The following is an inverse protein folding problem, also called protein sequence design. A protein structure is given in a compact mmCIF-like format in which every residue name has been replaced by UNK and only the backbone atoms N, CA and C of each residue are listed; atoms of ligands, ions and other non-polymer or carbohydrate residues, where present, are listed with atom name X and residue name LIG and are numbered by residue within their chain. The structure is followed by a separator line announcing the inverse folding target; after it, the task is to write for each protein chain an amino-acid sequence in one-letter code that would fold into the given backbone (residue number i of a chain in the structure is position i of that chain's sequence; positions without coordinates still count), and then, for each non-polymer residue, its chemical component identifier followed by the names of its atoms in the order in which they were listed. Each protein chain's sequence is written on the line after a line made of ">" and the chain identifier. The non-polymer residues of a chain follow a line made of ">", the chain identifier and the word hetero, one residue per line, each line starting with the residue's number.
data_IF_526472901090
#
_entry.id   IF_526472901090
#
_cell.length_a   1.000
_cell.length_b   1.000
_cell.length_c   1.000
_cell.angle_alpha   90.00
_cell.angle_beta   90.00
_cell.angle_gamma   90.00
#
_symmetry.space_group_name_H-M   'P 1'
#
loop_
_entity.id
_entity.type
_entity.pdbx_description
1 polymer ?
#
# COMPACT_ATOMS: atom_id res chain seq x y z
N UNK A 1 30.56 -4.42 22.37
CA UNK A 1 29.54 -4.92 23.67
C UNK A 1 29.32 -3.34 24.49
N UNK A 2 30.38 -3.33 24.30
CA UNK A 2 30.26 -1.55 25.28
C UNK A 2 29.82 -0.77 24.10
N UNK A 3 29.84 -0.77 22.64
CA UNK A 3 29.00 0.41 21.99
C UNK A 3 27.41 0.45 22.23
N UNK A 4 27.41 -1.16 22.28
CA UNK A 4 25.87 -1.80 22.40
C UNK A 4 24.42 -1.43 23.61
N UNK A 5 26.34 -0.95 25.10
CA UNK A 5 25.83 -0.68 26.09
C UNK A 5 25.47 0.55 25.99
N UNK A 6 26.48 1.65 25.49
CA UNK A 6 26.28 3.28 25.12
C UNK A 6 25.32 3.02 24.67
N UNK A 7 24.71 2.74 23.59
CA UNK A 7 23.81 2.94 22.60
C UNK A 7 22.26 2.60 23.75
N UNK A 8 22.49 1.74 24.87
CA UNK A 8 20.56 1.10 25.51
C UNK A 8 20.58 0.17 24.42
N UNK A 9 21.38 -0.94 23.80
CA UNK A 9 20.89 -1.61 22.55
C UNK A 9 21.31 -2.67 23.29
N UNK A 10 19.93 -3.96 23.30
CA UNK A 10 19.74 -5.18 24.27
C UNK A 10 20.26 -6.49 23.33
N UNK A 11 21.17 -5.77 23.04
CA UNK A 11 21.77 -6.93 22.00
C UNK A 11 23.47 -8.12 21.76
N UNK A 12 22.79 -9.56 21.86
CA UNK A 12 24.02 -10.42 22.18
C UNK A 12 24.80 -10.71 21.02
N UNK A 13 26.18 -10.30 21.02
CA UNK A 13 26.92 -9.51 20.05
C UNK A 13 27.65 -11.38 19.61
N UNK A 14 27.11 -11.71 19.67
CA UNK A 14 27.82 -13.55 19.73
C UNK A 14 26.70 -14.08 18.82
N UNK A 15 25.73 -13.58 18.30
CA UNK A 15 24.31 -13.99 17.60
C UNK A 15 24.82 -13.78 16.16
N UNK A 16 24.28 -14.14 15.30
CA UNK A 16 24.14 -14.07 14.01
C UNK A 16 22.99 -13.09 13.78
N UNK A 17 23.40 -12.34 12.94
CA UNK A 17 22.57 -11.09 12.69
C UNK A 17 21.45 -10.85 12.03
N UNK A 18 21.39 -12.11 11.35
CA UNK A 18 19.81 -12.64 10.37
C UNK A 18 19.00 -13.40 11.43
N UNK A 19 19.53 -13.60 13.22
CA UNK A 19 18.52 -13.69 14.08
C UNK A 19 17.83 -12.60 14.40
N UNK A 20 18.23 -11.97 14.54
CA UNK A 20 17.33 -10.29 14.97
C UNK A 20 16.37 -10.11 14.09
N UNK A 21 15.03 -8.90 14.76
CA UNK A 21 14.13 -8.55 14.01
C UNK A 21 14.94 -7.32 13.16
N UNK A 22 14.40 -7.22 11.81
CA UNK A 22 14.87 -5.79 11.34
C UNK A 22 15.46 -4.80 11.37
N UNK A 23 14.42 -4.48 12.73
CA UNK A 23 14.22 -3.07 13.28
C UNK A 23 15.76 -3.16 14.44
N UNK A 24 16.05 -4.17 14.83
CA UNK A 24 17.59 -4.63 15.30
C UNK A 24 18.40 -4.68 14.60
N UNK A 25 18.83 -5.31 13.52
CA UNK A 25 19.81 -5.13 12.39
C UNK A 25 19.75 -3.49 12.06
N UNK A 26 18.92 -2.71 11.76
CA UNK A 26 18.88 -1.50 11.28
C UNK A 26 19.73 -0.81 12.76
N UNK A 27 19.15 -0.90 14.06
CA UNK A 27 19.79 -0.24 15.30
C UNK A 27 21.40 -0.47 14.99
N UNK A 28 21.69 -2.02 14.92
CA UNK A 28 23.09 -2.61 14.88
C UNK A 28 23.54 -1.65 13.79
N UNK A 29 23.20 -1.90 12.97
CA UNK A 29 24.16 -0.80 11.45
C UNK A 29 24.20 0.58 11.60
N UNK A 30 23.33 1.20 12.41
CA UNK A 30 23.82 2.82 13.00
C UNK A 30 24.77 2.80 13.88
N UNK A 31 24.58 1.64 14.81
CA UNK A 31 25.58 1.55 15.95
C UNK A 31 26.71 1.32 15.18
N UNK A 32 27.48 0.66 14.00
CA UNK A 32 28.38 0.72 13.59
C UNK A 32 28.84 1.60 12.70
N UNK A 33 28.06 2.66 12.44
CA UNK A 33 28.40 3.62 11.64
C UNK A 33 29.20 5.23 12.91
N UNK A 34 28.18 4.83 14.28
CA UNK A 34 28.69 5.58 14.87
C UNK A 34 29.98 4.99 15.64
N UNK A 35 30.43 4.03 15.57
CA UNK A 35 31.97 3.73 15.95
C UNK A 35 32.82 3.91 15.17
N UNK A 36 32.85 4.39 14.02
CA UNK A 36 33.83 4.95 13.05
C UNK A 36 34.12 6.09 13.22
N UNK A 37 33.07 6.70 14.69
CA UNK A 37 33.38 8.53 14.59
C UNK A 37 32.96 9.31 13.29
N UNK A 38 31.37 8.94 12.95
CA UNK A 38 31.18 9.51 12.10
C UNK A 38 30.62 10.86 12.17
N UNK A 39 31.00 12.13 11.35
CA UNK A 39 30.73 13.78 11.92
C UNK A 39 29.01 13.30 11.04
N UNK A 40 29.00 13.00 10.15
CA UNK A 40 27.69 12.98 9.52
C UNK A 40 26.92 11.28 8.88
N UNK A 41 25.61 11.12 9.19
CA UNK A 41 24.97 10.16 9.20
C UNK A 41 24.01 10.04 8.83
N UNK A 42 24.24 9.54 7.36
CA UNK A 42 22.93 9.47 6.10
C UNK A 42 21.87 7.91 6.96
N UNK A 43 21.17 8.35 6.57
CA UNK A 43 19.57 7.30 7.08
C UNK A 43 18.84 7.20 6.08
N UNK A 44 18.54 6.06 4.82
CA UNK A 44 17.80 6.50 4.00
C UNK A 44 16.74 5.35 4.16
N UNK A 45 15.09 5.89 4.08
CA UNK A 45 14.57 5.00 4.52
C UNK A 45 14.46 4.38 5.90
N UNK A 46 14.92 4.62 6.60
CA UNK A 46 15.50 3.65 8.24
C UNK A 46 14.24 2.98 8.63
N UNK A 47 12.92 3.72 8.38
CA UNK A 47 11.34 3.30 9.06
C UNK A 47 10.66 2.25 8.10
N UNK A 48 10.96 2.15 7.10
CA UNK A 48 10.10 1.96 6.33
C UNK A 48 9.10 0.31 6.61
N UNK A 49 10.34 -0.77 7.69
CA UNK A 49 9.68 -1.91 7.66
C UNK A 49 9.83 -2.03 9.72
N UNK A 50 9.64 -0.47 10.37
CA UNK A 50 9.48 -0.83 11.61
C UNK A 50 8.04 -0.39 11.42
N UNK A 51 8.00 -1.15 13.25
CA UNK A 51 6.78 -0.15 14.21
C UNK A 51 6.53 1.23 14.67
N UNK A 52 5.77 1.33 15.09
CA UNK A 52 5.78 2.65 15.78
C UNK A 52 6.58 2.48 17.28
N UNK A 53 6.91 1.70 18.07
CA UNK A 53 7.46 1.42 19.09
C UNK A 53 8.92 1.46 18.41
N UNK A 54 9.39 1.04 17.55
CA UNK A 54 10.66 0.31 17.16
C UNK A 54 10.70 1.66 16.59
N UNK A 55 10.52 2.91 15.93
CA UNK A 55 10.13 3.97 15.18
C UNK A 55 10.93 4.71 16.40
N UNK A 56 10.09 4.81 17.45
CA UNK A 56 10.59 5.84 18.62
C UNK A 56 12.17 5.64 19.18
N UNK A 57 12.69 4.16 19.53
CA UNK A 57 13.86 3.83 19.41
C UNK A 57 14.46 4.25 18.85
N UNK A 58 14.80 4.23 17.60
CA UNK A 58 15.23 5.18 16.41
C UNK A 58 15.59 6.41 16.69
N UNK A 59 14.29 6.89 16.77
CA UNK A 59 14.35 8.97 16.76
C UNK A 59 15.00 9.23 18.28
N UNK A 60 14.36 7.93 19.62
CA UNK A 60 15.50 8.38 20.60
C UNK A 60 17.16 8.29 20.22
N UNK A 61 17.86 7.54 19.59
CA UNK A 61 19.07 6.91 19.08
C UNK A 61 19.64 8.22 18.44
N UNK A 62 18.64 8.96 17.33
CA UNK A 62 19.19 9.95 16.47
C UNK A 62 19.29 11.26 17.26
N UNK A 63 18.25 11.30 18.49
CA UNK A 63 18.32 12.71 19.09
C UNK A 63 19.22 12.70 19.91
N UNK A 64 19.96 11.25 20.63
CA UNK A 64 21.27 11.02 21.49
C UNK A 64 22.37 11.63 20.17
N UNK A 65 22.35 11.06 19.18
CA UNK A 65 23.91 11.23 18.21
C UNK A 65 23.53 12.54 17.67
N UNK A 66 22.79 13.10 17.46
CA UNK A 66 22.31 15.26 17.44
C UNK A 66 22.93 16.09 18.58
N UNK A 67 22.59 15.12 19.91
CA UNK A 67 22.84 16.31 20.73
C UNK A 67 24.70 16.05 21.21
N UNK A 68 25.29 14.93 20.72
CA UNK A 68 26.68 14.76 20.60
C UNK A 68 27.29 15.20 19.73
N UNK A 69 26.98 16.19 18.59
CA UNK A 69 27.34 16.70 17.52
C UNK A 69 27.36 15.88 16.37
N UNK A 70 26.66 15.23 15.87
CA UNK A 70 26.53 14.38 14.77
C UNK A 70 25.66 15.19 14.00
N UNK A 71 25.96 15.68 12.64
CA UNK A 71 24.66 16.01 11.55
C UNK A 71 24.37 14.61 11.15
N UNK A 72 22.83 14.59 11.67
CA UNK A 72 21.88 13.44 10.47
C UNK A 72 21.23 13.94 9.72
N UNK A 73 21.41 13.40 8.01
CA UNK A 73 20.25 13.47 6.81
C UNK A 73 19.50 12.29 6.78
N UNK A 74 18.29 12.60 6.97
CA UNK A 74 17.21 11.21 7.30
C UNK A 74 16.79 11.62 5.85
N UNK A 75 16.21 10.79 4.96
CA UNK A 75 15.76 10.38 4.00
C UNK A 75 14.29 9.93 4.42
N UNK A 76 13.27 10.39 4.05
CA UNK A 76 11.71 9.59 4.08
C UNK A 76 10.86 10.05 3.48
N UNK A 77 9.49 9.20 3.16
CA UNK A 77 8.76 10.09 2.63
C UNK A 77 7.49 10.08 3.64
N UNK A 78 7.79 9.38 5.24
CA UNK A 78 6.84 9.73 6.31
C UNK A 78 7.02 11.40 6.71
N UNK A 79 5.89 12.10 6.34
CA UNK A 79 5.84 13.79 6.55
C UNK A 79 5.63 13.54 8.16
N UNK A 80 4.69 12.74 8.83
CA UNK A 80 4.80 12.83 10.55
C UNK A 80 6.11 12.69 11.25
N UNK A 81 7.47 11.56 10.63
CA UNK A 81 8.23 11.47 10.97
C UNK A 81 8.80 12.71 10.59
N UNK A 82 9.12 13.31 9.76
CA UNK A 82 9.74 14.70 9.59
C UNK A 82 9.61 15.41 10.56
N UNK A 83 8.50 16.05 10.58
CA UNK A 83 8.04 16.51 11.70
C UNK A 83 8.54 16.40 12.85
N UNK A 84 8.56 15.03 13.73
CA UNK A 84 8.71 14.77 14.72
C UNK A 84 10.47 14.51 15.14
N UNK A 85 11.12 14.55 14.60
CA UNK A 85 13.08 14.35 14.83
C UNK A 85 13.44 15.20 13.73
N UNK A 86 13.05 16.16 12.98
CA UNK A 86 14.05 16.93 12.13
C UNK A 86 13.81 18.32 12.52
N UNK A 87 15.41 19.26 12.48
CA UNK A 87 14.99 20.67 12.86
C UNK A 87 14.61 21.28 10.56
N UNK A 88 15.27 21.03 9.84
CA UNK A 88 15.11 21.31 8.63
C UNK A 88 14.26 20.39 7.66
N UNK A 89 13.73 20.61 6.94
CA UNK A 89 13.20 20.14 5.35
C UNK A 89 14.12 20.94 4.47
N UNK A 90 14.92 19.95 3.52
CA UNK A 90 15.34 20.28 2.05
C UNK A 90 14.39 19.40 1.26
N UNK A 91 13.61 19.99 -0.04
CA UNK A 91 12.20 19.37 -0.59
C UNK A 91 13.07 18.96 -2.01
N UNK A 92 12.87 17.87 -2.43
CA UNK A 92 13.77 17.48 -3.55
C UNK A 92 12.57 16.91 -4.85
N UNK A 93 12.72 16.71 -6.12
CA UNK A 93 11.59 16.85 -6.85
C UNK A 93 11.51 16.53 -8.12
N UNK A 94 12.13 15.34 -8.66
CA UNK A 94 12.25 14.76 -9.86
C UNK A 94 13.94 15.29 -10.16
N UNK A 95 14.42 15.14 -8.86
CA UNK A 95 16.17 15.23 -9.15
C UNK A 95 16.56 16.68 -9.08
N UNK A 96 15.56 17.32 -8.95
CA UNK A 96 15.80 19.62 -8.42
C UNK A 96 15.02 19.44 -6.96
N UNK A 97 16.28 20.55 -6.79
CA UNK A 97 15.89 21.16 -5.52
C UNK A 97 14.86 22.05 -5.36
N UNK A 98 13.66 21.48 -4.61
CA UNK A 98 12.52 22.80 -4.63
C UNK A 98 12.96 23.75 -3.70
N UNK A 99 13.27 23.68 -2.58
CA UNK A 99 13.73 24.55 -1.16
C UNK A 99 14.00 24.22 -0.15
N UNK A 100 14.84 24.36 0.76
CA UNK A 100 15.02 24.34 1.89
C UNK A 100 14.05 25.69 2.80
N UNK A 101 13.68 24.28 4.28
CA UNK A 101 12.66 25.17 5.18
C UNK A 101 13.11 24.81 6.38
N UNK A 102 13.47 26.04 7.72
CA UNK A 102 12.97 25.29 8.92
C UNK A 102 11.69 25.02 9.19
N UNK A 103 11.66 24.03 9.94
CA UNK A 103 10.28 22.45 10.31
C UNK A 103 9.47 23.68 10.47
N UNK A 104 9.37 24.38 11.52
CA UNK A 104 8.16 25.24 12.48
C UNK A 104 8.08 26.30 11.25
N UNK A 105 8.44 26.74 10.39
CA UNK A 105 7.67 27.68 9.24
C UNK A 105 6.80 26.67 8.17
N UNK A 106 7.28 25.91 8.25
CA UNK A 106 6.63 24.89 6.82
C UNK A 106 5.54 24.09 7.22
N UNK A 107 4.06 24.78 7.11
CA UNK A 107 2.78 24.04 7.74
C UNK A 107 2.98 22.69 7.03
N UNK A 108 2.47 21.27 6.72
CA UNK A 108 2.25 20.00 6.23
C UNK A 108 1.94 20.46 4.89
N UNK A 109 0.79 20.64 4.48
CA UNK A 109 -0.05 21.58 3.75
C UNK A 109 1.05 22.33 2.65
N UNK A 110 1.87 22.87 3.12
CA UNK A 110 2.65 23.57 2.27
C UNK A 110 3.85 22.64 1.84
N UNK A 111 4.37 21.77 2.99
CA UNK A 111 5.25 20.65 2.10
C UNK A 111 4.56 19.57 1.02
N UNK A 112 3.49 19.34 1.46
CA UNK A 112 3.11 18.39 0.06
C UNK A 112 3.06 19.16 -0.74
N UNK A 113 2.29 20.85 -0.82
CA UNK A 113 2.60 21.34 -2.09
C UNK A 113 4.08 20.99 -2.75
N UNK A 114 4.97 21.61 -1.85
CA UNK A 114 6.43 21.80 -2.80
C UNK A 114 6.83 20.81 -3.11
N UNK A 115 6.44 19.09 -2.41
CA UNK A 115 6.36 17.83 -3.40
C UNK A 115 6.15 17.80 -4.36
N UNK A 116 4.89 18.23 -4.53
CA UNK A 116 3.94 17.83 -5.80
C UNK A 116 3.90 18.45 -6.40
N UNK A 117 4.17 19.72 -6.45
CA UNK A 117 4.10 21.03 -7.25
C UNK A 117 3.00 21.95 -7.80
N UNK A 118 2.42 22.20 -8.63
CA UNK A 118 0.91 23.00 -8.50
C UNK A 118 -0.35 22.08 -8.75
N UNK A 119 -0.03 20.50 -8.57
CA UNK A 119 -1.15 19.59 -9.33
C UNK A 119 -1.61 19.55 -7.30
N UNK A 120 -1.21 20.65 -6.33
CA UNK A 120 -2.02 20.42 -4.92
C UNK A 120 -3.27 20.61 -4.91
N UNK A 121 -3.84 21.51 -5.53
CA UNK A 121 -5.58 21.55 -6.02
C UNK A 121 -6.14 20.84 -5.83
N UNK A 122 -5.02 19.46 -6.96
CA UNK A 122 -5.93 18.14 -6.89
C UNK A 122 -6.32 17.20 -5.99
N UNK A 123 -5.29 17.58 -5.15
CA UNK A 123 -5.51 16.50 -3.70
C UNK A 123 -6.83 16.84 -2.97
N UNK A 124 -7.43 17.94 -2.60
CA UNK A 124 -8.33 18.60 -2.31
C UNK A 124 -9.38 17.79 -3.10
N UNK A 125 -9.82 17.58 -4.82
CA UNK A 125 -10.64 17.45 -5.43
C UNK A 125 -10.60 16.24 -5.95
N UNK A 126 -10.10 15.26 -5.01
CA UNK A 126 -9.99 13.97 -5.69
C UNK A 126 -11.55 13.09 -5.76
N UNK A 127 -12.24 13.34 -4.87
CA UNK A 127 -13.69 12.69 -5.00
C UNK A 127 -14.47 13.57 -6.05
N UNK A 128 -15.05 13.31 -7.12
CA UNK A 128 -16.01 14.20 -7.52
C UNK A 128 -17.15 14.99 -6.58
N UNK A 129 -17.18 15.87 -7.71
CA UNK A 129 -18.68 16.87 -7.12
C UNK A 129 -19.69 16.05 -7.40
N UNK A 130 -20.72 15.85 -6.09
CA UNK A 130 -21.60 14.87 -5.93
C UNK A 130 -21.14 13.78 -5.53
N UNK A 131 -20.01 13.20 -5.43
CA UNK A 131 -19.51 11.70 -4.34
C UNK A 131 -19.53 10.90 -6.14
N UNK A 132 -19.85 9.38 -5.69
CA UNK A 132 -19.51 8.25 -6.87
C UNK A 132 -20.85 7.55 -6.55
N UNK A 133 -21.15 7.26 -8.74
CA UNK A 133 -22.76 7.19 -8.44
C UNK A 133 -22.81 5.10 -8.13
N UNK A 134 -23.11 5.17 -7.03
CA UNK A 134 -23.29 3.81 -6.09
C UNK A 134 -24.18 2.66 -7.05
N UNK A 135 -23.94 1.89 -7.79
CA UNK A 135 -25.33 1.21 -8.73
C UNK A 135 -26.33 0.75 -7.17
N UNK A 136 -27.42 0.50 -7.16
CA UNK A 136 -28.16 -0.49 -6.52
C UNK A 136 -27.76 -2.02 -7.12
N UNK A 137 -27.05 -2.49 -7.82
CA UNK A 137 -26.58 -4.07 -8.36
C UNK A 137 -25.42 -4.21 -7.83
N UNK A 138 -25.39 -5.35 -6.43
CA UNK A 138 -24.55 -6.20 -6.09
C UNK A 138 -23.54 -7.13 -6.63
N UNK A 139 -22.03 -6.33 -6.65
CA UNK A 139 -21.31 -7.39 -6.95
C UNK A 139 -20.55 -8.29 -6.43
N UNK A 140 -20.21 -8.05 -4.60
CA UNK A 140 -20.16 -9.13 -4.29
C UNK A 140 -21.04 -9.16 -2.82
N UNK A 141 -21.47 -10.19 -2.61
CA UNK A 141 -22.40 -10.38 -1.01
C UNK A 141 -21.88 -11.82 -0.31
N UNK A 142 -20.87 -11.43 0.60
CA UNK A 142 -20.36 -12.51 1.52
C UNK A 142 -20.53 -12.32 3.31
N UNK A 143 -21.65 -13.41 3.01
CA UNK A 143 -22.43 -14.24 4.27
C UNK A 143 -21.73 -14.99 5.33
N UNK A 144 -21.12 -14.24 6.68
CA UNK A 144 -20.58 -15.55 7.68
C UNK A 144 -19.87 -15.64 7.18
N UNK A 145 -18.61 -15.08 6.30
CA UNK A 145 -17.47 -15.99 5.50
C UNK A 145 -16.56 -15.72 6.60
N UNK A 146 -15.72 -17.08 6.88
CA UNK A 146 -14.58 -16.68 8.19
C UNK A 146 -13.43 -17.48 7.51
N UNK A 147 -12.16 -17.34 8.05
CA UNK A 147 -11.11 -18.11 8.22
C UNK A 147 -10.93 -18.73 9.34
N UNK A 148 -10.20 -19.69 9.56
CA UNK A 148 -9.91 -20.39 11.24
C UNK A 148 -9.02 -19.84 11.89
N UNK A 149 -8.85 -19.34 13.05
CA UNK A 149 -8.01 -18.36 13.71
C UNK A 149 -7.56 -17.12 13.18
N UNK A 150 -8.09 -16.73 12.12
CA UNK A 150 -7.27 -15.24 11.51
C UNK A 150 -9.19 -14.58 11.21
N UNK A 151 -10.16 -14.82 10.75
CA UNK A 151 -11.29 -13.95 10.30
C UNK A 151 -12.41 -14.77 11.35
N UNK A 152 -13.41 -13.90 11.93
CA UNK A 152 -14.30 -14.27 12.40
C UNK A 152 -15.11 -14.27 11.66
N UNK A 153 -16.86 -15.30 11.41
CA UNK A 153 -17.54 -14.79 10.13
C UNK A 153 -17.85 -13.59 10.52
N UNK A 154 -17.95 -12.65 8.78
CA UNK A 154 -18.37 -11.61 8.69
C UNK A 154 -19.07 -11.07 7.39
N UNK A 155 -19.90 -10.11 7.49
CA UNK A 155 -20.82 -10.05 6.14
C UNK A 155 -20.28 -8.68 5.67
N UNK A 156 -20.19 -8.71 4.20
CA UNK A 156 -19.39 -7.63 3.41
C UNK A 156 -20.43 -7.72 1.89
N UNK A 157 -21.25 -6.49 1.77
CA UNK A 157 -21.99 -6.20 0.38
C UNK A 157 -21.25 -5.23 -0.43
N UNK A 158 -20.62 -5.45 -1.49
CA UNK A 158 -19.88 -4.65 -2.53
C UNK A 158 -20.62 -4.45 -3.35
N UNK A 159 -20.83 -3.13 -4.10
CA UNK A 159 -21.89 -2.30 -5.25
C UNK A 159 -21.12 -1.88 -6.30
N UNK A 160 -21.77 -2.27 -7.57
CA UNK A 160 -21.16 -1.53 -8.86
C UNK A 160 -20.77 0.06 -8.86
N UNK A 161 -19.57 0.07 -9.27
CA UNK A 161 -19.18 1.55 -9.06
C UNK A 161 -19.17 2.19 -7.65
N UNK A 162 -18.60 1.25 -6.39
CA UNK A 162 -18.60 1.74 -5.14
C UNK A 162 -17.24 1.38 -4.60
N UNK A 163 -16.38 2.21 -3.91
CA UNK A 163 -15.37 2.49 -3.38
C UNK A 163 -15.38 1.58 -1.83
N UNK A 164 -15.26 0.89 -1.61
CA UNK A 164 -15.38 0.08 0.23
C UNK A 164 -13.86 0.09 0.82
N UNK A 165 -13.70 0.28 1.63
CA UNK A 165 -12.32 0.55 2.59
C UNK A 165 -12.44 -0.52 3.48
N UNK A 166 -11.31 -1.10 3.56
CA UNK A 166 -10.88 -1.98 5.14
C UNK A 166 -9.64 -1.28 6.14
N UNK A 167 -10.17 -1.05 6.94
CA UNK A 167 -9.47 -0.01 7.93
C UNK A 167 -9.38 -1.08 9.42
N UNK A 168 -8.43 -0.75 10.02
CA UNK A 168 -8.31 -1.40 11.63
C UNK A 168 -6.82 -1.49 11.89
N UNK A 169 -6.31 -1.50 12.97
CA UNK A 169 -5.02 -1.67 13.44
C UNK A 169 -4.14 -2.67 12.60
N UNK A 170 -3.00 -2.77 12.95
CA UNK A 170 -2.17 -3.71 12.07
C UNK A 170 -2.26 -4.92 12.49
N UNK A 171 -2.26 -6.37 12.10
CA UNK A 171 -2.99 -7.45 12.50
C UNK A 171 -4.31 -7.72 12.58
N UNK A 172 -5.04 -6.88 12.48
CA UNK A 172 -6.43 -6.53 12.44
C UNK A 172 -7.24 -7.68 11.29
N UNK A 173 -6.78 -8.25 10.30
CA UNK A 173 -7.36 -9.37 9.64
C UNK A 173 -7.87 -8.78 7.80
N UNK A 174 -7.31 -7.53 7.97
CA UNK A 174 -7.51 -7.04 6.97
C UNK A 174 -7.43 -7.92 5.34
N UNK A 175 -5.90 -8.37 4.88
CA UNK A 175 -5.08 -8.85 4.28
C UNK A 175 -5.88 -10.17 4.44
N UNK A 176 -6.21 -11.17 5.37
CA UNK A 176 -6.61 -12.32 5.26
C UNK A 176 -8.05 -12.60 5.13
N UNK A 177 -8.70 -11.24 5.08
CA UNK A 177 -10.01 -11.44 4.68
C UNK A 177 -10.22 -11.01 3.12
N UNK A 178 -9.24 -10.23 2.34
CA UNK A 178 -9.17 -10.21 1.45
C UNK A 178 -8.99 -11.27 0.79
N UNK A 179 -8.05 -11.61 1.17
CA UNK A 179 -7.48 -13.21 0.47
C UNK A 179 -8.85 -14.42 0.87
N UNK A 180 -9.66 -14.26 1.53
CA UNK A 180 -10.62 -15.07 1.39
C UNK A 180 -11.93 -14.65 0.72
N UNK A 181 -11.93 -13.48 0.50
CA UNK A 181 -12.71 -13.20 -0.94
C UNK A 181 -12.07 -13.78 -2.16
N UNK A 182 -10.89 -13.43 -2.07
CA UNK A 182 -10.24 -13.64 -3.60
C UNK A 182 -10.06 -15.27 -3.67
N UNK A 183 -10.44 -15.95 -2.27
CA UNK A 183 -9.89 -17.90 -2.63
C UNK A 183 -8.14 -17.95 -2.94
N UNK A 184 -8.02 -16.59 -2.85
CA UNK A 184 -5.88 -16.62 -2.36
C UNK A 184 -6.01 -18.01 -0.48
N UNK A 185 -6.66 -17.66 0.15
CA UNK A 185 -7.10 -18.30 1.32
C UNK A 185 -8.32 -18.91 1.56
N UNK A 186 -8.05 -20.24 1.57
CA UNK A 186 -9.80 -20.80 1.63
C UNK A 186 -10.89 -20.80 2.38
N UNK A 187 -11.90 -19.87 2.39
CA UNK A 187 -12.82 -20.02 3.45
C UNK A 187 -13.33 -20.95 3.89
N UNK A 188 -13.67 -21.23 5.26
CA UNK A 188 -14.41 -22.23 5.92
C UNK A 188 -15.49 -22.46 6.07
N UNK A 189 -16.12 -21.12 6.05
CA UNK A 189 -17.37 -21.08 6.84
C UNK A 189 -17.96 -19.98 5.82
N UNK A 190 -19.29 -19.78 6.03
CA UNK A 190 -20.56 -18.37 4.88
C UNK A 190 -20.40 -18.82 3.17
N UNK A 191 -21.18 -17.96 2.71
CA UNK A 191 -21.30 -18.44 1.49
C UNK A 191 -20.91 -16.65 0.90
N UNK A 192 -21.09 -16.98 -0.64
CA UNK A 192 -19.84 -15.98 -1.52
C UNK A 192 -20.64 -15.30 -2.11
N UNK A 193 -21.46 -14.69 -2.88
CA UNK A 193 -22.76 -14.68 -3.96
C UNK A 193 -21.61 -13.59 -4.87
N UNK A 194 -21.37 -13.72 -6.45
CA UNK A 194 -20.58 -12.62 -7.38
C UNK A 194 -21.95 -12.72 -8.13
N UNK A 195 -21.94 -11.33 -8.06
CA UNK A 195 -23.32 -10.63 -9.48
C UNK A 195 -24.62 -11.06 -8.63
N UNK A 196 -24.34 -11.78 -7.92
CA UNK A 196 -25.87 -12.60 -7.22
C UNK A 196 -25.43 -14.03 -7.58
N UNK A 197 -25.23 -14.62 -7.94
CA UNK A 197 -25.08 -15.65 -8.12
C UNK A 197 -24.00 -16.64 -6.69
N UNK A 198 -24.41 -17.78 -6.25
CA UNK A 198 -23.47 -18.43 -5.39
C UNK A 198 -21.92 -18.53 -5.99
N UNK A 199 -21.22 -18.01 -5.62
CA UNK A 199 -19.56 -18.22 -6.04
C UNK A 199 -18.91 -19.51 -5.12
N UNK A 200 -18.16 -20.64 -5.68
CA UNK A 200 -16.96 -21.82 -5.27
C UNK A 200 -16.17 -21.37 -5.72
N UNK A 201 -15.47 -20.50 -4.91
CA UNK A 201 -14.01 -20.27 -4.77
C UNK A 201 -12.82 -21.26 -4.41
N UNK A 202 -12.13 -21.48 -5.15
CA UNK A 202 -11.13 -23.01 -4.26
C UNK A 202 -9.99 -22.30 -4.90
N UNK A 203 -9.92 -21.59 -5.69
CA UNK A 203 -8.29 -21.04 -6.23
C UNK A 203 -8.79 -19.81 -6.79
N UNK A 204 -7.62 -18.84 -6.83
CA UNK A 204 -7.57 -17.66 -7.06
C UNK A 204 -8.24 -17.72 -9.07
N UNK A 205 -8.22 -18.80 -9.38
CA UNK A 205 -8.35 -18.94 -11.30
C UNK A 205 -9.66 -18.70 -10.80
N UNK A 206 -10.79 -19.39 -10.22
CA UNK A 206 -11.92 -19.06 -9.99
C UNK A 206 -12.52 -17.67 -9.90
N UNK A 207 -11.69 -16.91 -9.06
CA UNK A 207 -12.04 -15.65 -8.98
C UNK A 207 -12.13 -14.79 -10.16
N UNK A 208 -10.46 -15.25 -11.10
CA UNK A 208 -10.83 -14.39 -12.40
C UNK A 208 -11.76 -14.82 -13.09
N UNK A 209 -12.00 -16.11 -13.13
CA UNK A 209 -13.21 -16.34 -14.20
C UNK A 209 -14.56 -15.55 -13.60
N UNK A 210 -14.79 -15.55 -12.43
CA UNK A 210 -15.92 -14.43 -12.00
C UNK A 210 -15.36 -13.10 -12.74
N UNK A 211 -14.38 -12.10 -13.00
CA UNK A 211 -14.19 -10.95 -12.90
C UNK A 211 -13.85 -10.02 -11.90
N UNK A 212 -13.32 -11.18 -11.01
CA UNK A 212 -12.34 -10.32 -10.03
C UNK A 212 -10.76 -10.29 -10.07
N UNK A 213 -10.20 -9.33 -9.56
CA UNK A 213 -8.32 -9.27 -9.77
C UNK A 213 -8.17 -8.76 -8.05
N UNK A 214 -6.90 -9.15 -8.02
CA UNK A 214 -6.68 -9.14 -5.97
C UNK A 214 -4.85 -8.38 -6.08
N UNK A 215 -4.68 -7.10 -5.94
CA UNK A 215 -3.02 -6.98 -6.01
C UNK A 215 -2.70 -7.11 -4.40
N UNK A 216 -1.66 -7.95 -4.25
CA UNK A 216 -1.08 -8.59 -2.71
C UNK A 216 -0.37 -7.15 -1.83
N UNK A 217 -0.53 -7.09 -0.48
CA UNK A 217 0.10 -6.00 0.07
C UNK A 217 1.37 -6.35 0.18
N UNK A 218 2.27 -8.07 0.06
CA UNK A 218 3.79 -7.73 -0.27
C UNK A 218 4.12 -7.65 -2.02
N UNK A 219 4.09 -6.75 -2.28
CA UNK A 219 4.18 -6.10 -4.00
C UNK A 219 5.86 -7.26 -4.52
N UNK A 220 6.80 -7.18 -3.47
CA UNK A 220 7.67 -8.04 -3.81
C UNK A 220 7.99 -9.31 -3.70
N UNK A 221 7.44 -9.92 -2.61
CA UNK A 221 7.15 -11.39 -2.44
C UNK A 221 6.07 -11.78 -3.08
N UNK A 222 4.60 -11.57 -3.32
CA UNK A 222 3.71 -11.60 -4.31
C UNK A 222 3.48 -11.32 -5.26
N UNK A 223 3.81 -9.53 -5.36
CA UNK A 223 3.18 -9.00 -6.63
C UNK A 223 3.44 -8.96 -7.71
N UNK A 224 4.89 -9.30 -7.67
CA UNK A 224 5.79 -8.94 -9.06
C UNK A 224 7.11 -10.58 -9.28
N UNK A 225 7.03 -10.62 -10.66
CA UNK A 225 8.40 -11.63 -11.04
C UNK A 225 9.36 -10.74 -11.33
N UNK A 226 10.18 -10.18 -10.48
CA UNK A 226 11.45 -9.81 -10.62
C UNK A 226 12.27 -9.96 -12.22
N UNK A 227 12.70 -11.00 -12.50
CA UNK A 227 13.04 -11.02 -13.53
C UNK A 227 12.83 -11.25 -14.60
N UNK A 228 10.93 -11.22 -14.79
CA UNK A 228 10.23 -11.11 -16.21
C UNK A 228 10.49 -9.78 -16.61
N UNK A 229 9.85 -9.11 -17.50
CA UNK A 229 9.97 -8.02 -18.03
C UNK A 229 8.78 -7.17 -17.67
N UNK A 230 8.48 -6.01 -17.75
CA UNK A 230 7.28 -5.14 -17.71
C UNK A 230 5.99 -5.56 -18.29
N UNK A 231 6.13 -6.20 -19.69
CA UNK A 231 5.00 -6.78 -20.16
C UNK A 231 4.74 -7.97 -20.04
N UNK A 232 5.75 -9.10 -19.57
CA UNK A 232 5.11 -10.25 -19.15
C UNK A 232 4.62 -10.35 -18.00
N UNK A 233 5.09 -9.06 -16.78
CA UNK A 233 3.95 -8.89 -15.75
C UNK A 233 2.88 -8.73 -15.83
N UNK A 234 2.57 -7.68 -17.02
CA UNK A 234 1.23 -6.88 -17.14
C UNK A 234 0.26 -8.36 -17.92
N UNK A 235 1.25 -9.14 -18.74
CA UNK A 235 0.14 -10.17 -19.56
C UNK A 235 -0.25 -11.04 -18.77
N UNK A 236 0.73 -11.26 -17.57
CA UNK A 236 0.26 -13.02 -16.60
C UNK A 236 -1.01 -13.06 -16.44
N UNK A 237 -1.55 -12.42 -15.54
CA UNK A 237 -2.94 -12.52 -15.47
C UNK A 237 -4.07 -12.83 -16.83
N UNK A 238 -3.78 -12.44 -18.12
CA UNK A 238 -4.49 -12.73 -18.94
C UNK A 238 -4.21 -13.94 -19.24
N UNK A 239 -2.84 -13.96 -20.03
CA UNK A 239 -2.27 -15.84 -19.85
C UNK A 239 -3.18 -16.58 -18.72
N UNK A 240 -2.56 -16.75 -17.55
CA UNK A 240 -3.49 -17.55 -17.00
C UNK A 240 -4.91 -17.74 -17.08
N UNK A 241 -5.70 -16.97 -17.49
CA UNK A 241 -7.11 -16.70 -17.25
C UNK A 241 -7.08 -17.26 -18.55
N UNK A 242 -6.11 -17.29 -19.92
CA UNK A 242 -6.72 -18.12 -21.36
C UNK A 242 -6.38 -19.40 -20.81
N UNK A 243 -5.04 -19.73 -20.14
CA UNK A 243 -4.64 -20.91 -19.72
C UNK A 243 -3.11 -21.31 -20.39
N UNK A 244 -2.97 -22.22 -20.28
CA UNK A 244 -1.34 -22.57 -20.69
C UNK A 244 -1.10 -23.10 -21.77
N UNK A 245 -2.29 -23.28 -23.11
CA UNK A 245 -2.56 -24.23 -24.20
C UNK A 245 -3.00 -23.03 -24.83
N UNK A 246 -3.28 -21.83 -24.80
CA UNK A 246 -3.97 -21.06 -25.86
C UNK A 246 -3.00 -19.92 -25.32
N UNK A 247 -1.41 -19.81 -25.99
CA UNK A 247 -0.47 -18.83 -25.99
C UNK A 247 -1.25 -17.47 -26.31
N UNK A 248 -0.91 -16.36 -25.72
CA UNK A 248 -1.45 -14.90 -26.43
C UNK A 248 -0.22 -14.12 -27.34
N UNK A 249 -0.25 -14.15 -28.50
CA UNK A 249 0.52 -13.87 -29.54
C UNK A 249 1.68 -12.58 -28.70
N UNK A 250 2.62 -12.80 -29.59
CA UNK A 250 3.82 -11.63 -28.97
C UNK A 250 3.79 -10.22 -29.54
N UNK A 251 2.84 -10.24 -30.96
CA UNK A 251 2.43 -8.90 -31.26
C UNK A 251 1.31 -8.17 -30.31
N UNK A 252 0.43 -9.12 -30.01
CA UNK A 252 -1.06 -9.16 -28.88
C UNK A 252 -0.63 -8.79 -27.71
N UNK A 253 0.69 -9.01 -26.90
CA UNK A 253 1.24 -8.94 -25.94
C UNK A 253 1.96 -7.54 -25.57
N UNK A 254 2.32 -7.29 -26.93
CA UNK A 254 3.52 -5.95 -27.06
C UNK A 254 2.07 -5.25 -26.92
N UNK A 255 1.17 -5.39 -27.92
CA UNK A 255 -0.16 -4.17 -27.94
C UNK A 255 -0.75 -3.84 -26.42
N UNK A 256 -0.99 -4.74 -25.51
CA UNK A 256 -1.20 -4.63 -24.43
C UNK A 256 -0.34 -4.03 -23.57
N UNK A 257 0.98 -4.68 -23.24
CA UNK A 257 1.63 -3.95 -22.68
C UNK A 257 1.89 -1.98 -22.85
N UNK A 258 2.24 -2.15 -24.21
CA UNK A 258 2.07 -0.48 -24.52
C UNK A 258 1.20 0.35 -24.44
N UNK A 259 -0.65 -0.05 -24.46
CA UNK A 259 -1.44 0.29 -23.83
C UNK A 259 -1.47 0.45 -22.52
N UNK A 260 -1.23 -0.20 -21.62
CA UNK A 260 -1.03 0.21 -20.07
C UNK A 260 -0.06 1.01 -19.55
N UNK A 261 1.40 1.00 -20.01
CA UNK A 261 2.15 1.53 -19.92
C UNK A 261 1.94 3.14 -20.14
N UNK A 262 1.25 3.66 -21.28
CA UNK A 262 0.66 4.62 -21.60
C UNK A 262 -0.44 5.18 -20.68
N UNK A 263 -1.39 3.96 -20.44
CA UNK A 263 -2.78 4.47 -19.68
C UNK A 263 -2.02 5.21 -18.22
N UNK A 264 -1.32 4.47 -17.73
CA UNK A 264 -1.01 4.24 -16.34
C UNK A 264 0.56 5.26 -16.28
N UNK A 265 0.69 5.32 -17.36
CA UNK A 265 2.34 6.60 -16.98
C UNK A 265 3.70 6.01 -16.89
N UNK A 266 3.79 4.58 -16.71
CA UNK A 266 4.66 4.05 -16.30
C UNK A 266 5.43 4.07 -16.96
N UNK A 267 6.53 4.63 -15.73
CA UNK A 267 8.20 4.94 -16.23
C UNK A 267 9.18 3.76 -16.40
N UNK A 268 9.57 3.38 -17.51
CA UNK A 268 10.64 2.43 -17.80
C UNK A 268 11.40 2.58 -19.01
N UNK A 269 12.48 2.14 -19.34
CA UNK A 269 13.11 2.32 -20.89
C UNK A 269 12.53 1.81 -21.63
N UNK A 270 11.88 0.46 -21.65
CA UNK A 270 11.51 -0.38 -22.67
C UNK A 270 9.76 -1.36 -22.18
N UNK A 271 9.07 -1.91 -22.53
CA UNK A 271 8.19 -2.75 -22.21
C UNK A 271 9.09 -4.13 -21.85
N UNK A 272 9.91 -4.28 -22.47
CA UNK A 272 11.38 -5.87 -22.35
C UNK A 272 12.14 -5.43 -20.78
N UNK A 273 12.20 -3.88 -20.28
CA UNK A 273 12.69 -3.90 -19.05
C UNK A 273 12.50 -4.52 -17.85
N UNK A 274 13.21 -5.73 -17.14
CA UNK A 274 12.57 -6.19 -16.19
C UNK A 274 12.44 -5.51 -15.25
N UNK A 275 11.27 -6.03 -14.40
CA UNK A 275 10.44 -4.99 -13.89
C UNK A 275 11.05 -4.37 -12.03
N UNK A 276 11.82 -5.54 -11.82
CA UNK A 276 13.35 -5.30 -10.89
C UNK A 276 13.80 -4.38 -10.93
N UNK A 277 13.93 -3.54 -12.05
CA UNK A 277 14.45 -2.05 -12.55
C UNK A 277 14.04 -0.77 -12.00
N UNK A 278 12.54 -0.93 -12.11
CA UNK A 278 11.78 -0.03 -11.85
C UNK A 278 11.32 0.44 -10.39
N UNK A 279 11.38 1.93 -10.35
CA UNK A 279 10.84 1.80 -8.79
C UNK A 279 9.39 1.54 -8.40
N UNK A 280 9.57 1.60 -6.81
CA UNK A 280 8.35 1.22 -6.31
C UNK A 280 6.97 1.14 -7.20
N UNK A 281 6.52 2.59 -7.30
CA UNK A 281 5.43 2.81 -8.11
C UNK A 281 5.37 2.46 -9.11
N UNK A 282 6.64 2.39 -9.72
CA UNK A 282 6.37 1.71 -11.37
C UNK A 282 6.07 0.79 -11.54
N UNK A 283 6.39 -0.04 -10.32
CA UNK A 283 5.98 -1.63 -10.28
C UNK A 283 5.09 -2.11 -9.93
N UNK A 284 4.09 -0.82 -8.92
CA UNK A 284 3.02 -0.84 -8.04
C UNK A 284 2.16 -0.44 -9.74
N UNK A 285 2.19 0.23 -10.47
CA UNK A 285 1.63 0.55 -11.72
C UNK A 285 1.37 -0.70 -12.41
N UNK A 286 1.95 -1.49 -12.70
CA UNK A 286 2.41 -2.80 -13.80
C UNK A 286 1.49 -3.65 -13.15
N UNK A 287 1.47 -4.06 -11.78
CA UNK A 287 1.01 -4.57 -11.01
C UNK A 287 -0.42 -4.84 -10.89
N UNK A 288 -0.80 -3.64 -11.09
CA UNK A 288 -2.64 -2.88 -11.14
C UNK A 288 -2.52 -3.22 -12.91
N UNK A 289 -1.73 -2.66 -13.75
CA UNK A 289 -2.09 -3.03 -15.47
C UNK A 289 -2.13 -4.46 -15.36
N UNK A 290 -1.40 -5.25 -14.48
CA UNK A 290 -1.74 -6.77 -14.63
C UNK A 290 -3.49 -7.44 -14.45
N UNK A 291 -3.49 -6.67 -13.64
CA UNK A 291 -5.50 -6.65 -13.55
C UNK A 291 -6.14 -6.03 -14.14
N UNK A 292 -5.76 -5.08 -14.83
CA UNK A 292 -7.08 -4.53 -15.51
C UNK A 292 -6.63 -5.12 -16.92
N UNK A 293 -6.13 -5.44 -17.02
CA UNK A 293 -5.42 -5.77 -18.58
C UNK A 293 -6.63 -7.06 -18.44
N UNK A 294 -7.70 -7.82 -17.57
CA UNK A 294 -8.11 -9.16 -17.45
C UNK A 294 -9.63 -8.54 -17.43
N UNK A 295 -9.92 -7.37 -17.50
CA UNK A 295 -11.10 -6.63 -17.82
C UNK A 295 -11.64 -6.70 -16.49
N UNK A 296 -11.74 -6.78 -15.27
CA UNK A 296 -12.10 -7.28 -13.91
C UNK A 296 -13.20 -6.04 -13.42
N UNK A 297 -14.54 -6.80 -13.04
CA UNK A 297 -15.82 -6.39 -12.73
C UNK A 297 -15.34 -5.83 -11.22
N UNK A 298 -14.05 -6.38 -10.35
CA UNK A 298 -14.35 -6.08 -8.98
C UNK A 298 -12.78 -6.38 -8.66
N UNK A 299 -12.12 -5.83 -8.48
CA UNK A 299 -10.56 -4.93 -7.71
C UNK A 299 -10.57 -5.14 -6.06
N UNK A 300 -9.88 -5.91 -5.84
CA UNK A 300 -9.47 -5.75 -4.41
C UNK A 300 -7.69 -5.10 -4.43
N UNK A 301 -7.35 -3.93 -3.80
CA UNK A 301 -6.11 -3.62 -3.77
C UNK A 301 -5.82 -3.43 -2.22
N UNK A 302 -4.66 -4.29 -2.11
CA UNK A 302 -4.55 -4.29 -0.66
C UNK A 302 -3.15 -3.87 -0.42
N UNK A 303 -2.94 -2.62 0.12
CA UNK A 303 -1.97 -1.97 0.24
C UNK A 303 -1.42 -0.89 -0.71
N UNK A 304 -2.34 0.03 -1.66
CA UNK A 304 -1.46 -0.34 -3.19
C UNK A 304 -0.72 0.92 -2.57
N UNK A 305 -0.70 1.41 -2.18
CA UNK A 305 0.28 3.13 -1.62
C UNK A 305 1.20 2.57 -0.93
N UNK A 306 1.45 1.62 -0.29
CA UNK A 306 2.74 1.52 0.62
C UNK A 306 3.67 1.76 0.10
N UNK A 307 4.73 2.06 0.24
CA UNK A 307 6.55 2.06 -0.11
C UNK A 307 6.55 2.29 -1.12
N UNK A 308 5.74 4.09 -1.55
CA UNK A 308 5.44 4.70 -2.81
C UNK A 308 5.69 5.97 -2.43
N UNK A 309 5.94 6.89 -3.58
CA UNK A 309 5.95 8.22 -3.03
C UNK A 309 4.60 8.45 -3.41
N UNK A 310 4.30 10.05 -2.75
CA UNK A 310 2.93 10.46 -2.37
C UNK A 310 2.25 11.42 -4.04
N UNK A 311 3.59 11.50 -5.11
CA UNK A 311 2.71 11.36 -6.54
C UNK A 311 2.19 10.69 -6.62
N UNK A 312 2.94 9.43 -6.96
CA UNK A 312 2.45 7.96 -7.21
C UNK A 312 1.00 7.83 -6.25
N UNK A 313 0.88 7.43 -5.15
CA UNK A 313 -0.11 7.57 -4.16
C UNK A 313 -1.28 7.93 -4.69
N UNK A 314 -0.94 9.70 -5.10
CA UNK A 314 -1.86 10.46 -5.25
C UNK A 314 -2.80 9.64 -6.67
N UNK A 315 -1.82 9.28 -7.40
CA UNK A 315 -2.31 8.73 -8.96
C UNK A 315 -2.73 7.37 -9.16
N UNK A 316 -2.39 6.59 -8.02
CA UNK A 316 -3.18 5.46 -7.54
C UNK A 316 -4.40 5.87 -7.12
N UNK A 317 -4.45 6.40 -6.60
CA UNK A 317 -5.90 7.38 -5.50
C UNK A 317 -7.34 7.65 -6.61
N UNK A 318 -6.43 8.62 -7.65
CA UNK A 318 -7.35 8.89 -8.58
C UNK A 318 -7.55 7.85 -9.52
N UNK A 319 -7.19 7.09 -9.97
CA UNK A 319 -7.11 5.83 -10.89
C UNK A 319 -8.35 4.95 -10.42
N UNK A 320 -8.34 4.37 -8.83
CA UNK A 320 -8.97 3.64 -8.21
C UNK A 320 -10.47 4.54 -8.41
N UNK A 321 -10.61 6.06 -8.11
CA UNK A 321 -11.99 6.56 -8.73
C UNK A 321 -12.68 6.55 -10.01
N UNK A 322 -11.46 6.71 -10.58
CA UNK A 322 -11.46 6.56 -12.17
C UNK A 322 -12.71 5.04 -12.58
N UNK A 323 -11.95 4.07 -12.02
CA UNK A 323 -12.59 2.62 -11.75
C UNK A 323 -14.13 2.65 -11.34
N UNK A 324 -14.41 3.55 -10.47
CA UNK A 324 -15.66 3.55 -9.79
C UNK A 324 -16.69 3.78 -10.61
N UNK A 325 -15.86 5.21 -10.97
CA UNK A 325 -17.02 5.91 -12.16
C UNK A 325 -16.96 5.42 -13.42
N UNK A 326 -16.45 4.21 -13.68
CA UNK A 326 -16.63 3.38 -15.05
C UNK A 326 -17.09 2.22 -14.32
N UNK A 327 -18.09 2.31 -13.31
CA UNK A 327 -18.45 0.92 -13.14
C UNK A 327 -18.26 -0.30 -12.25
N UNK A 328 -16.85 -0.26 -11.87
CA UNK A 328 -15.75 -1.28 -11.34
C UNK A 328 -16.41 -1.04 -9.92
N UNK A 329 -16.65 -2.12 -9.18
CA UNK A 329 -16.49 -2.34 -7.55
C UNK A 329 -14.74 -2.32 -7.05
N UNK A 330 -14.32 -1.76 -6.35
CA UNK A 330 -12.90 -1.70 -5.41
C UNK A 330 -13.31 -2.32 -3.62
N UNK A 331 -12.44 -2.83 -3.73
CA UNK A 331 -12.16 -2.81 -2.12
C UNK A 331 -10.35 -2.25 -1.92
N UNK A 332 -10.67 -1.09 -1.06
CA UNK A 332 -9.73 -0.89 -0.88
C UNK A 332 -8.96 -1.02 0.44
N UNK A 333 -7.88 -1.22 0.52
CA UNK A 333 -7.13 -1.87 1.50
C UNK A 333 -5.63 -0.72 2.17
N UNK A 334 -5.74 0.41 3.04
CA UNK A 334 -4.94 0.99 3.31
C UNK A 334 -4.49 1.00 5.14
N UNK A 335 -3.04 1.28 5.37
CA UNK A 335 -3.06 1.59 7.01
C UNK A 335 -3.18 2.72 6.89
N UNK A 336 -3.22 3.87 5.79
CA UNK A 336 -3.52 5.13 5.92
C UNK A 336 -4.99 5.60 6.27
N UNK A 337 -5.52 6.04 7.27
CA UNK A 337 -6.69 6.82 7.55
C UNK A 337 -6.84 7.70 6.38
N UNK A 338 -6.08 8.71 6.18
CA UNK A 338 -6.84 9.73 5.17
C UNK A 338 -6.93 9.55 4.01
N UNK A 339 -5.75 8.42 3.26
CA UNK A 339 -6.34 8.17 1.65
C UNK A 339 -7.23 7.24 1.71
N UNK A 340 -8.14 6.46 2.47
CA UNK A 340 -8.94 5.94 2.67
C UNK A 340 -10.62 6.81 3.04
N UNK A 341 -10.14 7.99 3.99
CA UNK A 341 -11.15 9.19 3.92
C UNK A 341 -11.38 9.67 2.79
N UNK A 342 -10.45 10.03 1.71
CA UNK A 342 -10.41 10.66 0.09
C UNK A 342 -10.75 9.71 -1.14
N UNK A 343 -10.88 8.05 -0.51
CA UNK A 343 -10.83 7.37 -1.57
C UNK A 343 -12.68 6.93 -1.43
N UNK A 344 -12.68 6.28 -0.29
CA UNK A 344 -13.45 5.50 -0.53
C UNK A 344 -14.95 6.06 -0.15
N UNK A 345 -16.42 5.33 -0.62
CA UNK A 345 -17.69 5.65 -0.11
C UNK A 345 -17.96 5.37 1.26
N UNK A 346 -17.32 4.14 1.95
CA UNK A 346 -17.39 3.96 2.72
C UNK A 346 -16.21 2.92 3.59
N UNK A 347 -16.58 3.10 4.89
CA UNK A 347 -15.15 1.98 5.65
C UNK A 347 -16.28 1.16 6.41
N UNK A 348 -15.38 -0.35 6.23
CA UNK A 348 -15.54 -1.43 7.07
C UNK A 348 -14.46 -1.51 7.79
N UNK A 349 -14.30 -1.65 9.61
CA UNK A 349 -13.65 -1.15 10.40
C UNK A 349 -13.31 -2.33 11.26
N UNK A 350 -12.49 -3.08 10.75
CA UNK A 350 -11.79 -4.58 11.78
C UNK A 350 -11.31 -4.49 12.66
N UNK A 351 -11.09 -5.33 13.87
CA UNK A 351 -10.40 -5.37 15.37
C UNK A 351 -10.32 -6.80 15.34
N UNK A 352 -9.06 -7.53 15.47
CA UNK A 352 -8.77 -8.84 16.47
C UNK A 352 -9.90 -9.93 15.40
N UNK A 353 -9.70 -9.81 13.81
CA UNK A 353 -10.93 -10.83 13.07
C UNK A 353 -11.69 -10.80 12.78
N UNK A 354 -12.60 -9.55 13.29
CA UNK A 354 -14.36 -9.63 13.13
C UNK A 354 -14.21 -7.84 12.90
N UNK A 355 -15.50 -7.79 11.98
CA UNK A 355 -15.68 -6.54 11.47
C UNK A 355 -16.39 -5.81 12.70
N UNK A 356 -16.24 -4.76 13.52
CA UNK A 356 -16.64 -4.04 14.52
C UNK A 356 -17.43 -2.89 13.80
N UNK A 357 -17.62 -2.93 13.04
CA UNK A 357 -18.47 -0.84 12.32
C UNK A 357 -18.53 -1.09 10.96
N UNK A 358 -19.34 -0.37 10.11
CA UNK A 358 -19.37 0.57 9.28
C UNK A 358 -19.42 1.56 8.89
N UNK A 359 -19.07 2.67 8.41
CA UNK A 359 -19.24 4.48 8.37
C UNK A 359 -19.29 4.66 7.20
N UNK A 360 -20.07 5.47 6.57
CA UNK A 360 -20.39 6.31 5.83
C UNK A 360 -20.75 7.61 5.89
N UNK A 361 -21.12 8.15 4.78
CA UNK A 361 -21.17 9.88 4.58
C UNK A 361 -20.05 11.00 5.27
N UNK A 362 -20.32 11.04 6.15
CA UNK A 362 -19.44 12.07 6.97
C UNK A 362 -17.97 11.19 7.81
N UNK A 363 -17.48 10.65 7.43
CA UNK A 363 -16.25 9.91 7.74
C UNK A 363 -14.84 10.67 8.32
N UNK A 364 -14.94 11.07 9.44
CA UNK A 364 -13.47 11.24 10.02
C UNK A 364 -12.51 10.86 10.58
N UNK A 365 -11.31 11.00 11.07
CA UNK A 365 -10.35 9.56 11.73
C UNK A 365 -10.49 9.04 12.99
N UNK A 366 -11.21 11.00 13.65
CA UNK A 366 -11.96 10.23 14.78
C UNK A 366 -13.12 8.98 15.04
N UNK A 367 -13.94 9.33 14.00
CA UNK A 367 -14.96 8.29 13.76
C UNK A 367 -14.54 6.69 13.54
N UNK A 368 -13.45 6.70 13.20
CA UNK A 368 -12.40 5.73 12.33
C UNK A 368 -12.14 5.35 13.94
N UNK A 369 -11.21 6.38 14.47
CA UNK A 369 -10.24 5.48 15.89
C UNK A 369 -11.61 4.93 16.92
N UNK A 370 -12.39 5.95 17.10
CA UNK A 370 -13.51 5.69 18.00
C UNK A 370 -14.54 4.22 17.82
N UNK A 371 -14.76 4.14 16.30
CA UNK A 371 -14.92 2.79 16.15
C UNK A 371 -14.25 1.18 16.55
N UNK A 372 -12.84 1.73 15.83
CA UNK A 372 -11.72 0.77 16.57
C UNK A 372 -12.02 0.34 18.14
N UNK A 373 -11.75 1.25 18.70
CA UNK A 373 -12.10 1.19 20.29
C UNK A 373 -12.85 0.49 21.11
N UNK A 374 -14.11 0.70 20.84
CA UNK A 374 -15.31 0.71 21.14
C UNK A 374 -15.29 -0.58 20.79
N UNK A 375 -15.58 -1.12 19.36
CA UNK A 375 -15.80 -2.57 18.87
C UNK A 375 -14.85 -3.43 19.59
#
# INVERSE_FOLDING_TARGET
>A
RQLMEQLNLPVDVTRDLEEYSLAMQQMIAIARAVDMDCKVLILDEPTSSLDDVEVEKLFTLMRSLRDKGVGIVFVTHFLEQVYAVCDRITVLRNGTLVGEYPIADLPRVKLIAAMMGKDFDDLASIKPEGGLNVSKEELIDAEGLSHAGKIKPFDLQLHRGEVIGLTGLLGSGRSELARAIYGADRAQTGTLKVKGEEAKIRHPIDAMHLGMGMLPDDRKAEGIIGDLSVRENIILAMQAKRGIMDLIPMKEQEEIADKFIDLLQIKCASRETPIKQLSGGNQQKVIIARWLATDPDFLILDEPTRGIDIGTKTEIQKLVIQLAQEGKGVLFISSEIEEMLRTCNRLAVLRDGAKVGELSGDMTQEKVMKTIAEG
#
